data_IF_594559579050
#
_entry.id   IF_594559579050
#
_cell.length_a   1.000
_cell.length_b   1.000
_cell.length_c   1.000
_cell.angle_alpha   90.00
_cell.angle_beta   90.00
_cell.angle_gamma   90.00
#
_symmetry.space_group_name_H-M   'P 1'
#
loop_
_entity.id
_entity.type
_entity.pdbx_description
1 polymer ?
#
# COMPACT_ATOMS: atom_id res chain seq x y z
N UNK A 1 5.27 9.87 -3.07
CA UNK A 1 3.80 9.62 -2.91
C UNK A 1 3.43 9.38 -4.43
N UNK A 2 2.77 8.45 -5.09
CA UNK A 2 2.55 8.52 -6.68
C UNK A 2 1.55 8.96 -6.81
N UNK A 3 1.04 10.19 -7.76
CA UNK A 3 0.03 10.79 -8.09
C UNK A 3 -0.42 9.36 -9.22
N UNK A 4 -2.01 9.85 -10.03
CA UNK A 4 -2.32 8.80 -10.84
C UNK A 4 -1.61 8.52 -12.08
N UNK A 5 -1.05 9.60 -12.79
CA UNK A 5 0.03 9.60 -13.89
C UNK A 5 1.40 8.65 -12.88
N UNK A 6 1.55 9.09 -11.78
CA UNK A 6 3.10 8.40 -11.44
C UNK A 6 2.59 6.39 -11.24
N UNK A 7 1.23 6.46 -11.01
CA UNK A 7 0.56 4.97 -11.04
C UNK A 7 0.80 4.60 -12.99
N UNK A 8 0.20 4.97 -13.51
CA UNK A 8 0.64 4.89 -15.12
C UNK A 8 1.28 4.67 -15.40
N UNK A 9 2.60 5.20 -15.25
CA UNK A 9 3.84 5.14 -15.56
C UNK A 9 4.61 4.16 -15.03
N UNK A 10 4.48 3.44 -14.14
CA UNK A 10 4.96 2.51 -13.38
C UNK A 10 4.69 1.08 -13.58
N UNK A 11 3.20 0.86 -14.08
CA UNK A 11 2.12 -0.12 -13.92
C UNK A 11 1.67 0.05 -15.36
N UNK A 12 1.77 0.75 -15.82
CA UNK A 12 0.95 0.79 -17.54
C UNK A 12 -1.09 0.48 -17.35
N UNK A 13 -1.48 0.95 -16.02
CA UNK A 13 -2.60 0.73 -15.82
C UNK A 13 -2.88 2.17 -15.22
N UNK A 14 -4.47 2.08 -15.05
CA UNK A 14 -4.88 3.61 -13.80
C UNK A 14 -4.80 2.91 -12.69
N UNK A 15 -5.20 3.47 -11.78
CA UNK A 15 -5.29 3.18 -10.44
C UNK A 15 -6.51 2.19 -10.10
N UNK A 16 -8.09 3.16 -10.85
CA UNK A 16 -8.97 2.55 -10.58
C UNK A 16 -8.54 0.45 -10.66
N UNK A 17 -7.65 0.62 -12.01
CA UNK A 17 -7.39 -0.93 -12.20
C UNK A 17 -6.44 -1.57 -12.21
N UNK A 18 -5.77 -0.91 -10.83
CA UNK A 18 -4.94 -1.88 -10.08
C UNK A 18 -5.16 -3.00 -9.18
N UNK A 19 -6.28 -3.26 -9.02
CA UNK A 19 -7.37 -4.64 -8.43
C UNK A 19 -6.58 -5.34 -9.22
N UNK A 20 -7.56 -5.44 -10.75
CA UNK A 20 -7.71 -6.01 -11.36
C UNK A 20 -6.10 -6.37 -12.11
N UNK A 21 -5.25 -5.80 -12.10
CA UNK A 21 -4.45 -5.55 -12.52
C UNK A 21 -3.07 -6.80 -11.25
N UNK A 22 -3.45 -6.40 -9.90
CA UNK A 22 -2.88 -7.81 -9.11
C UNK A 22 -3.70 -8.82 -9.12
N UNK A 23 -4.46 -8.72 -9.15
CA UNK A 23 -5.54 -10.18 -9.25
C UNK A 23 -4.79 -11.00 -10.45
N UNK A 24 -4.78 -10.36 -11.28
CA UNK A 24 -4.06 -11.06 -12.61
C UNK A 24 -2.38 -11.65 -12.33
N UNK A 25 -1.76 -10.57 -12.28
CA UNK A 25 -0.47 -11.18 -11.98
C UNK A 25 0.06 -11.70 -10.64
N UNK A 26 -1.08 -11.57 -9.13
CA UNK A 26 -0.32 -12.26 -8.36
C UNK A 26 0.08 -10.72 -7.19
N UNK A 27 0.32 -11.22 -5.93
CA UNK A 27 1.14 -10.26 -5.21
C UNK A 27 1.72 -11.46 -4.33
N UNK A 28 2.86 -10.96 -4.36
CA UNK A 28 4.02 -11.91 -3.90
C UNK A 28 4.36 -12.13 -2.37
N UNK A 29 4.33 -10.51 -1.79
CA UNK A 29 4.19 -10.24 -0.66
C UNK A 29 2.98 -10.80 0.61
N UNK A 30 1.77 -11.07 -0.01
CA UNK A 30 0.39 -11.39 -0.29
C UNK A 30 0.05 -12.70 0.17
N UNK A 31 1.31 -13.50 -0.66
CA UNK A 31 1.32 -14.62 -1.30
C UNK A 31 -0.15 -14.93 -1.79
N UNK A 32 -0.53 -13.81 -2.78
CA UNK A 32 -1.63 -13.96 -3.56
C UNK A 32 -1.29 -14.75 -4.81
N UNK A 33 -1.40 -15.99 -5.25
CA UNK A 33 -1.31 -16.74 -6.32
C UNK A 33 -1.57 -15.73 -7.79
N UNK A 34 -0.89 -15.12 -9.01
CA UNK A 34 -1.27 -14.72 -10.28
C UNK A 34 -1.78 -16.10 -11.16
N UNK A 35 -2.21 -15.30 -12.45
CA UNK A 35 -2.03 -16.72 -12.97
C UNK A 35 -0.89 -16.71 -13.87
N UNK A 36 0.22 -17.98 -13.82
CA UNK A 36 1.29 -18.75 -14.46
C UNK A 36 1.09 -18.70 -15.59
N UNK A 37 2.38 -18.02 -15.85
CA UNK A 37 3.15 -17.23 -17.13
C UNK A 37 2.57 -15.82 -17.88
N UNK A 38 1.41 -15.41 -16.74
CA UNK A 38 0.80 -13.91 -16.93
C UNK A 38 1.90 -13.02 -16.55
N UNK A 39 2.72 -12.01 -17.20
CA UNK A 39 3.56 -11.07 -16.98
C UNK A 39 2.53 -9.33 -17.05
N UNK A 40 3.04 -8.69 -16.51
CA UNK A 40 2.78 -7.59 -16.49
C UNK A 40 2.41 -7.14 -18.09
N UNK A 41 3.13 -7.15 -18.59
CA UNK A 41 2.98 -6.91 -20.30
C UNK A 41 1.60 -6.92 -20.82
N UNK A 42 1.35 -8.40 -20.12
CA UNK A 42 0.21 -9.13 -20.85
C UNK A 42 -1.25 -8.90 -19.69
N UNK A 43 -0.67 -8.28 -18.47
CA UNK A 43 -2.07 -8.20 -17.75
C UNK A 43 -2.54 -6.80 -18.29
N UNK A 44 -1.50 -5.86 -18.07
CA UNK A 44 -2.15 -4.60 -19.02
C UNK A 44 -2.80 -4.30 -20.31
N UNK A 45 -2.34 -5.65 -21.35
CA UNK A 45 -2.43 -5.45 -22.51
C UNK A 45 -3.97 -5.64 -22.32
N UNK A 46 -4.50 -6.90 -21.85
CA UNK A 46 -5.64 -7.69 -21.45
C UNK A 46 -6.78 -6.04 -20.76
N UNK A 47 -6.38 -5.81 -19.45
CA UNK A 47 -6.94 -4.78 -18.91
C UNK A 47 -7.57 -3.64 -20.06
N UNK A 48 -6.46 -3.15 -20.91
CA UNK A 48 -6.93 -2.18 -21.50
C UNK A 48 -7.76 -2.20 -22.86
N UNK A 49 -7.87 -3.98 -22.91
CA UNK A 49 -8.66 -4.67 -23.87
C UNK A 49 -9.92 -4.70 -23.46
N UNK A 50 -10.06 -5.03 -21.85
CA UNK A 50 -11.81 -5.22 -21.72
C UNK A 50 -12.00 -4.62 -20.57
N UNK A 51 -11.10 -3.63 -20.42
CA UNK A 51 -11.43 -2.61 -19.10
C UNK A 51 -11.32 -3.53 -17.52
N UNK A 52 -11.99 -4.77 -16.98
CA UNK A 52 -11.58 -4.82 -15.97
C UNK A 52 -11.69 -6.60 -16.03
N UNK A 53 -11.81 -7.34 -14.44
CA UNK A 53 -11.60 -8.57 -14.64
C UNK A 53 -12.68 -9.33 -14.89
N UNK A 54 -14.24 -9.47 -14.91
CA UNK A 54 -15.57 -9.98 -14.95
C UNK A 54 -15.39 -9.61 -16.45
N UNK A 55 -14.97 -8.91 -17.13
CA UNK A 55 -15.06 -8.52 -18.66
C UNK A 55 -14.26 -9.53 -19.14
N UNK A 56 -13.09 -9.12 -18.82
CA UNK A 56 -11.41 -10.19 -18.77
C UNK A 56 -12.33 -11.92 -19.08
N UNK A 57 -13.09 -12.05 -18.19
CA UNK A 57 -13.36 -13.75 -17.79
C UNK A 57 -14.58 -13.96 -19.04
N UNK A 58 -15.55 -12.99 -19.32
CA UNK A 58 -16.83 -13.07 -19.97
C UNK A 58 -15.87 -13.64 -21.50
N UNK A 59 -14.75 -12.88 -21.43
CA UNK A 59 -14.41 -12.66 -22.97
C UNK A 59 -13.12 -13.34 -23.02
N UNK A 60 -12.50 -14.21 -21.94
CA UNK A 60 -11.87 -15.38 -22.07
C UNK A 60 -11.71 -16.03 -23.19
N UNK A 61 -12.54 -16.52 -24.09
CA UNK A 61 -11.90 -17.07 -25.66
C UNK A 61 -11.59 -15.88 -26.58
N UNK A 62 -11.55 -14.86 -26.24
CA UNK A 62 -10.83 -13.80 -27.08
C UNK A 62 -9.95 -13.16 -26.61
N UNK A 63 -9.06 -13.97 -25.77
CA UNK A 63 -7.83 -13.84 -25.14
C UNK A 63 -6.50 -13.81 -26.29
N UNK A 64 -5.29 -13.10 -25.94
CA UNK A 64 -4.30 -12.93 -26.98
C UNK A 64 -3.17 -12.95 -25.72
N UNK A 65 -2.31 -14.32 -25.84
CA UNK A 65 -2.34 -15.66 -26.86
C UNK A 65 -3.30 -16.52 -26.39
N UNK A 66 -3.32 -17.25 -27.15
CA UNK A 66 -4.99 -18.33 -27.55
C UNK A 66 -4.80 -19.57 -25.99
N UNK A 67 -3.21 -19.55 -26.04
CA UNK A 67 -3.23 -20.63 -25.08
C UNK A 67 -3.97 -19.88 -23.55
N UNK A 68 -3.93 -19.20 -22.95
CA UNK A 68 -4.90 -18.30 -22.03
C UNK A 68 -5.87 -18.33 -21.53
N UNK A 69 -6.68 -18.67 -22.81
CA UNK A 69 -8.15 -18.81 -22.68
C UNK A 69 -9.10 -19.69 -21.61
N UNK A 70 -7.98 -21.16 -21.71
CA UNK A 70 -8.55 -21.97 -20.99
C UNK A 70 -8.01 -21.92 -19.27
N UNK A 71 -6.95 -21.48 -19.39
CA UNK A 71 -6.25 -21.19 -18.06
C UNK A 71 -7.23 -20.06 -17.63
N UNK A 72 -7.49 -18.89 -17.86
CA UNK A 72 -8.19 -17.68 -17.41
C UNK A 72 -10.22 -18.18 -17.00
N UNK A 73 -10.58 -19.16 -17.92
CA UNK A 73 -11.73 -20.06 -17.63
C UNK A 73 -11.70 -20.65 -16.85
N UNK A 74 -10.40 -21.99 -16.52
CA UNK A 74 -10.53 -22.79 -15.30
C UNK A 74 -10.65 -21.99 -14.24
N UNK A 75 -9.53 -20.42 -13.77
CA UNK A 75 -9.03 -20.35 -12.74
C UNK A 75 -10.02 -18.92 -12.94
N UNK A 76 -11.23 -18.60 -13.27
CA UNK A 76 -11.71 -17.65 -12.93
C UNK A 76 -12.30 -17.59 -11.29
N UNK A 77 -12.73 -18.43 -10.50
CA UNK A 77 -13.24 -18.29 -9.68
C UNK A 77 -11.83 -17.99 -8.70
N UNK A 78 -10.28 -18.42 -8.90
CA UNK A 78 -9.34 -18.22 -8.37
C UNK A 78 -9.17 -16.62 -8.11
N UNK A 79 -8.85 -15.65 -9.95
CA UNK A 79 -9.11 -14.46 -10.02
C UNK A 79 -9.89 -13.53 -9.46
N UNK A 80 -11.39 -14.29 -8.60
CA UNK A 80 -12.49 -13.47 -8.21
C UNK A 80 -12.06 -13.27 -6.70
N UNK A 81 -11.70 -14.28 -5.94
CA UNK A 81 -11.10 -14.75 -4.61
C UNK A 81 -9.44 -13.73 -4.79
N UNK A 82 -8.73 -13.61 -5.46
CA UNK A 82 -7.40 -12.83 -5.41
C UNK A 82 -8.45 -11.28 -5.28
N UNK A 83 -9.06 -10.76 -6.08
CA UNK A 83 -9.77 -9.42 -6.44
C UNK A 83 -10.36 -9.05 -5.12
N UNK A 84 -10.81 -10.10 -4.15
CA UNK A 84 -11.53 -10.02 -2.63
C UNK A 84 -10.57 -9.60 -1.69
N UNK A 85 -9.62 -10.44 -1.88
CA UNK A 85 -8.28 -10.24 -1.03
C UNK A 85 -7.24 -9.29 -1.04
N UNK A 86 -6.95 -8.83 -2.43
CA UNK A 86 -6.35 -7.37 -2.25
C UNK A 86 -7.43 -6.70 -2.20
N UNK A 87 -8.62 -6.15 -2.19
CA UNK A 87 -9.62 -5.04 -1.74
C UNK A 87 -8.98 -4.17 -0.67
N UNK A 88 -9.09 -3.32 -0.53
CA UNK A 88 -8.92 -2.60 0.72
C UNK A 88 -10.30 -2.15 1.36
N UNK A 89 -10.76 -2.47 2.56
CA UNK A 89 -11.42 -1.94 3.38
C UNK A 89 -11.79 -0.31 3.57
N UNK A 90 -12.39 0.39 3.19
CA UNK A 90 -12.18 2.03 3.12
C UNK A 90 -13.12 2.44 4.00
N UNK A 91 -14.12 1.93 4.64
CA UNK A 91 -14.70 1.73 5.71
C UNK A 91 -14.91 1.52 6.99
N UNK A 92 -14.11 1.07 6.97
CA UNK A 92 -13.51 0.55 8.77
C UNK A 92 -13.16 1.23 9.64
N UNK A 93 -14.43 1.40 10.86
CA UNK A 93 -14.38 1.98 12.17
C UNK A 93 -13.26 1.96 12.56
N UNK A 94 -12.08 3.13 12.77
CA UNK A 94 -11.03 3.11 13.63
C UNK A 94 -11.09 4.64 14.24
N UNK A 95 -10.61 4.34 15.72
CA UNK A 95 -10.03 5.27 16.71
C UNK A 95 -8.80 6.10 16.91
N UNK A 96 -8.95 7.30 16.39
CA UNK A 96 -7.43 7.94 16.37
C UNK A 96 -6.97 7.85 17.63
N UNK A 97 -5.84 7.28 18.02
CA UNK A 97 -5.08 7.31 19.02
C UNK A 97 -3.65 7.48 19.06
N UNK A 98 -3.60 9.59 19.10
CA UNK A 98 -2.12 9.66 19.21
C UNK A 98 -1.32 8.98 20.26
N UNK A 99 -0.38 8.57 19.84
CA UNK A 99 0.87 7.96 20.41
C UNK A 99 0.85 8.96 22.17
N UNK A 100 1.22 7.92 23.04
CA UNK A 100 1.37 9.13 24.05
C UNK A 100 2.65 9.13 24.25
N UNK A 101 3.49 10.19 24.90
CA UNK A 101 4.83 10.13 24.99
C UNK A 101 5.95 8.86 25.52
N UNK A 102 6.45 9.05 24.76
CA UNK A 102 7.90 7.74 25.11
C UNK A 102 8.28 7.89 26.38
N UNK A 103 7.92 6.85 27.13
CA UNK A 103 8.30 6.54 28.14
C UNK A 103 10.07 6.10 27.68
N UNK A 104 10.98 6.90 27.84
CA UNK A 104 12.24 6.73 27.67
C UNK A 104 13.30 6.20 29.05
N UNK A 105 12.77 6.20 30.39
CA UNK A 105 13.24 5.56 31.16
C UNK A 105 12.94 3.98 30.65
N UNK A 106 11.51 3.44 30.32
CA UNK A 106 11.24 2.20 30.38
C UNK A 106 12.37 1.30 29.03
N UNK A 107 12.51 2.26 28.09
CA UNK A 107 13.47 1.92 26.68
C UNK A 107 14.84 1.88 27.40
N UNK A 108 15.12 2.28 27.95
CA UNK A 108 16.34 2.72 28.42
C UNK A 108 16.62 1.56 29.37
N UNK A 109 15.84 0.87 30.36
CA UNK A 109 15.61 -0.46 30.91
C UNK A 109 15.60 -1.49 29.69
N UNK A 110 14.94 -1.66 29.13
CA UNK A 110 14.72 -2.17 27.83
C UNK A 110 15.85 -2.59 27.25
N UNK A 111 16.73 -1.97 26.59
CA UNK A 111 17.58 -1.98 25.82
C UNK A 111 18.76 -2.54 26.29
N UNK A 112 19.33 -1.60 27.97
CA UNK A 112 20.66 -2.14 28.94
C UNK A 112 20.19 -3.59 29.08
N UNK A 113 18.99 -3.83 29.46
CA UNK A 113 18.81 -5.71 29.99
C UNK A 113 18.83 -6.36 28.20
N UNK A 114 18.69 -5.97 27.43
CA UNK A 114 18.90 -6.92 25.90
C UNK A 114 20.11 -6.19 25.41
N UNK A 115 21.30 -5.91 26.24
CA UNK A 115 22.45 -5.30 25.51
C UNK A 115 22.42 -4.28 24.13
N UNK A 116 21.50 -4.02 23.77
CA UNK A 116 21.01 -3.41 23.00
C UNK A 116 21.48 -1.18 22.65
N UNK A 117 22.64 -1.36 23.04
CA UNK A 117 23.57 -0.08 23.04
C UNK A 117 23.21 0.87 21.98
N UNK A 118 23.44 0.44 20.98
CA UNK A 118 23.46 1.28 19.65
C UNK A 118 21.81 1.60 19.21
N UNK A 119 21.13 0.45 19.40
CA UNK A 119 19.09 0.90 19.46
C UNK A 119 18.93 2.11 20.31
N UNK A 120 19.35 1.82 21.84
CA UNK A 120 19.65 2.65 22.92
C UNK A 120 19.76 4.45 22.09
N UNK A 121 21.38 4.48 21.42
CA UNK A 121 21.88 5.99 21.28
C UNK A 121 20.72 6.26 20.01
N UNK A 122 20.29 5.55 19.34
CA UNK A 122 18.91 5.89 18.14
C UNK A 122 18.05 6.36 18.65
N UNK A 123 17.57 5.88 20.04
CA UNK A 123 15.91 6.01 20.22
C UNK A 123 16.73 7.29 21.63
N UNK A 124 17.54 7.51 21.97
CA UNK A 124 17.58 8.95 22.46
C UNK A 124 17.97 9.87 21.35
N UNK A 125 18.80 9.71 20.33
CA UNK A 125 18.17 10.97 19.18
C UNK A 125 17.06 11.06 18.30
N UNK A 126 16.14 9.68 18.54
CA UNK A 126 15.27 10.00 17.99
C UNK A 126 13.96 10.60 18.60
N UNK A 127 13.79 10.27 20.12
CA UNK A 127 12.78 10.83 20.93
C UNK A 127 13.41 11.68 22.13
N UNK A 128 14.74 11.96 21.89
CA UNK A 128 15.14 13.59 22.99
C UNK A 128 14.86 15.06 21.97
N UNK A 129 14.02 14.63 21.06
CA UNK A 129 13.18 16.11 20.44
C UNK A 129 12.09 16.27 21.13
N UNK A 130 12.00 17.83 22.00
CA UNK A 130 11.36 17.68 22.90
C UNK A 130 9.66 18.07 21.58
N UNK A 131 8.73 17.94 22.38
CA UNK A 131 7.39 18.87 21.49
C UNK A 131 7.83 20.39 21.31
N UNK A 132 8.88 20.79 22.11
CA UNK A 132 8.87 22.22 22.13
C UNK A 132 9.46 22.91 21.11
N UNK A 133 10.06 22.32 19.36
CA UNK A 133 11.16 22.04 19.17
C UNK A 133 10.27 22.62 17.61
N UNK A 134 9.30 22.03 17.66
CA UNK A 134 8.41 21.76 16.68
C UNK A 134 7.89 22.94 15.89
N UNK A 135 7.91 23.31 15.07
CA UNK A 135 7.43 24.78 14.05
C UNK A 135 5.45 24.57 13.87
N UNK A 136 4.65 24.77 15.29
CA UNK A 136 3.41 24.99 14.86
C UNK A 136 2.79 25.45 13.83
N UNK A 137 2.89 25.30 12.77
CA UNK A 137 1.58 26.34 12.11
C UNK A 137 -0.20 25.96 12.38
N UNK A 138 -0.30 27.20 13.02
CA UNK A 138 -1.71 27.77 12.98
C UNK A 138 -2.32 28.43 11.83
N UNK A 139 -2.79 27.72 11.00
CA UNK A 139 -3.45 27.42 9.65
C UNK A 139 -4.98 27.48 10.06
N UNK A 140 -5.53 29.40 9.61
CA UNK A 140 -7.49 29.49 9.72
C UNK A 140 -7.53 29.05 8.85
N UNK A 141 -8.17 28.49 8.86
CA UNK A 141 -9.39 27.77 7.74
C UNK A 141 -10.42 28.50 8.13
N UNK A 142 -10.97 28.89 7.01
CA UNK A 142 -12.60 29.83 7.52
C UNK A 142 -13.75 28.64 7.71
N UNK A 143 -13.60 27.80 8.40
CA UNK A 143 -14.47 26.70 9.34
C UNK A 143 -13.64 26.30 10.91
N UNK A 144 -14.99 26.56 11.66
CA UNK A 144 -14.43 27.12 13.24
C UNK A 144 -13.88 26.19 13.91
N UNK A 145 -12.87 24.92 13.36
CA UNK A 145 -11.91 23.61 13.90
C UNK A 145 -10.53 23.84 13.33
N UNK A 146 -10.04 23.80 15.06
CA UNK A 146 -8.64 24.36 14.63
C UNK A 146 -7.81 23.15 14.63
N UNK A 147 -7.49 22.64 13.25
CA UNK A 147 -6.60 21.83 13.16
C UNK A 147 -5.28 22.16 13.60
N UNK A 148 -4.20 21.33 13.91
CA UNK A 148 -2.74 21.42 14.35
C UNK A 148 -2.05 20.34 13.59
N UNK A 149 -1.54 20.75 12.55
CA UNK A 149 -0.28 19.93 11.43
C UNK A 149 1.22 19.67 12.09
N UNK A 150 1.15 18.75 12.55
CA UNK A 150 3.16 18.94 12.60
C UNK A 150 3.14 18.09 11.55
N UNK A 151 3.87 18.57 10.64
CA UNK A 151 4.79 18.15 9.38
C UNK A 151 6.13 17.70 9.95
N UNK A 152 6.18 16.93 10.17
CA UNK A 152 7.57 15.76 10.37
C UNK A 152 8.02 16.00 9.14
N UNK A 153 9.11 16.32 8.48
CA UNK A 153 9.82 15.96 7.47
C UNK A 153 11.08 14.92 8.00
N UNK A 154 10.34 13.91 8.31
CA UNK A 154 11.84 12.96 8.45
C UNK A 154 11.62 11.85 6.54
N UNK A 155 12.86 12.66 5.96
CA UNK A 155 13.43 11.78 5.33
C UNK A 155 13.75 10.26 5.83
N UNK A 156 12.74 9.42 5.35
CA UNK A 156 12.96 8.49 5.79
C UNK A 156 14.29 7.52 4.50
N UNK A 157 15.19 6.93 4.90
CA UNK A 157 16.00 6.30 4.12
C UNK A 157 15.58 4.80 3.40
N UNK A 158 14.90 5.10 2.38
CA UNK A 158 14.49 3.59 1.62
C UNK A 158 15.76 2.86 1.65
N UNK A 159 15.23 1.63 1.98
CA UNK A 159 15.82 0.28 2.37
C UNK A 159 15.23 -0.64 1.50
#
# INVERSE_FOLDING_TARGET
MLDEQGVNEKFGVSPVSILDYLAIIGDQSDNIPGLSGVGPKTAVKWIQQFGDMENLITNAGRLTPKRFCSVVYERREDLRRNLELIRLISDAEYSETAPGPVAMNKLEEIFTAMEMSKSWEEAQKRYSWSASNLPVFVGKTGFSHLFVFVITETKWPLY
#
